data_IF_275609681519
#
_entry.id   IF_275609681519
#
_cell.length_a   1.000
_cell.length_b   1.000
_cell.length_c   1.000
_cell.angle_alpha   90.00
_cell.angle_beta   90.00
_cell.angle_gamma   90.00
#
_symmetry.space_group_name_H-M   'P 1'
#
loop_
_entity.id
_entity.type
_entity.pdbx_description
1 polymer ?
#
# COMPACT_ATOMS: atom_id res chain seq x y z
N UNK A 1 -11.23 -9.40 -1.48
CA UNK A 1 -11.64 -9.11 -0.32
C UNK A 1 -11.81 -7.91 0.26
N UNK A 2 -13.08 -7.17 0.48
CA UNK A 2 -13.30 -6.15 1.20
C UNK A 2 -12.70 -6.27 2.78
N UNK A 3 -12.15 -5.32 3.52
CA UNK A 3 -12.85 -5.07 4.60
C UNK A 3 -12.04 -3.78 5.25
N UNK A 4 -12.26 -3.61 6.65
CA UNK A 4 -12.21 -2.11 7.41
C UNK A 4 -10.14 -2.29 7.60
N UNK A 5 -9.73 -1.43 7.24
CA UNK A 5 -8.03 -1.06 7.75
C UNK A 5 -8.30 0.31 8.96
N UNK A 6 -7.70 -0.24 9.83
CA UNK A 6 -7.37 0.97 11.42
C UNK A 6 -5.58 1.07 11.07
N UNK A 7 -4.96 2.03 10.27
CA UNK A 7 -3.53 2.28 10.47
C UNK A 7 -2.91 3.86 11.63
N UNK A 8 -1.74 2.81 12.04
CA UNK A 8 -1.06 4.18 12.62
C UNK A 8 -0.14 4.76 12.28
N UNK A 9 0.37 5.70 11.83
CA UNK A 9 1.33 6.13 11.17
C UNK A 9 2.47 7.08 12.64
N UNK A 10 3.84 6.61 12.97
CA UNK A 10 4.52 7.94 13.34
C UNK A 10 5.71 7.88 12.79
N UNK A 11 6.17 8.70 13.31
CA UNK A 11 7.72 8.91 13.28
C UNK A 11 8.80 8.09 14.00
N UNK A 12 9.52 7.76 12.90
CA UNK A 12 10.45 6.32 14.29
C UNK A 12 11.92 7.32 14.04
N UNK A 13 12.37 7.73 15.30
CA UNK A 13 13.58 8.39 15.31
C UNK A 13 15.00 7.50 15.19
N UNK A 14 14.27 6.15 15.80
CA UNK A 14 15.27 5.22 16.02
C UNK A 14 15.02 3.81 15.62
N UNK A 15 14.77 3.48 13.92
CA UNK A 15 14.82 2.18 13.91
C UNK A 15 15.23 0.88 13.87
N UNK A 16 16.62 0.93 14.65
CA UNK A 16 17.44 0.13 15.05
C UNK A 16 16.93 -0.40 16.10
N UNK A 17 16.39 0.25 17.42
CA UNK A 17 16.11 0.11 18.68
C UNK A 17 14.45 -0.56 18.47
N UNK A 18 13.58 -0.27 17.24
CA UNK A 18 12.48 -0.50 17.09
C UNK A 18 12.53 -2.30 16.58
N UNK A 19 13.77 -2.39 15.75
CA UNK A 19 13.95 -3.54 15.09
C UNK A 19 14.52 -4.44 16.00
N UNK A 20 15.17 -3.97 16.80
CA UNK A 20 15.31 -5.00 17.94
C UNK A 20 14.43 -5.25 19.29
N UNK A 21 13.12 -4.47 19.33
CA UNK A 21 11.93 -4.65 20.34
C UNK A 21 11.15 -5.61 19.27
N UNK A 22 11.18 -5.39 18.22
CA UNK A 22 9.89 -6.55 17.64
C UNK A 22 10.93 -7.58 17.64
N UNK A 23 11.77 -8.10 17.05
CA UNK A 23 12.79 -9.32 17.16
C UNK A 23 12.79 -9.80 18.53
N UNK A 24 12.60 -9.33 19.66
CA UNK A 24 13.08 -9.90 20.94
C UNK A 24 11.29 -9.97 21.36
N UNK A 25 10.28 -9.72 20.70
CA UNK A 25 9.10 -9.85 21.16
C UNK A 25 8.71 -11.21 19.89
N UNK A 26 9.07 -11.68 19.18
CA UNK A 26 8.91 -12.71 18.26
C UNK A 26 8.37 -12.38 16.78
N UNK A 27 8.61 -11.04 16.40
CA UNK A 27 7.77 -10.79 15.06
C UNK A 27 8.65 -11.09 14.10
N UNK A 28 7.99 -11.80 13.40
CA UNK A 28 8.68 -12.50 12.01
C UNK A 28 8.49 -11.50 10.69
N UNK A 29 10.47 -11.90 10.89
CA UNK A 29 10.83 -10.66 9.58
C UNK A 29 10.56 -11.39 8.50
N UNK A 30 9.79 -10.41 7.28
CA UNK A 30 9.48 -10.90 6.19
C UNK A 30 10.56 -10.24 4.82
N UNK A 31 11.13 -9.57 5.10
CA UNK A 31 12.71 -9.01 4.17
C UNK A 31 12.31 -7.84 3.85
N UNK A 32 12.98 -6.82 3.29
CA UNK A 32 13.40 -5.32 2.77
C UNK A 32 12.19 -5.21 1.14
N UNK A 33 10.98 -4.84 1.30
CA UNK A 33 10.81 -4.77 0.12
C UNK A 33 10.62 -3.56 -0.25
N UNK A 34 10.94 -3.09 -1.69
CA UNK A 34 11.13 -2.12 -2.81
C UNK A 34 10.11 -1.87 -3.17
N UNK A 35 9.15 -0.88 -2.71
CA UNK A 35 7.82 -0.67 -3.55
C UNK A 35 7.47 0.61 -3.97
N UNK A 36 7.03 0.21 -5.22
CA UNK A 36 6.25 1.33 -6.08
C UNK A 36 4.58 1.28 -6.42
N UNK A 37 4.06 2.53 -5.77
CA UNK A 37 2.74 2.29 -6.16
C UNK A 37 2.24 3.15 -6.83
N UNK A 38 1.77 2.85 -7.90
CA UNK A 38 1.20 3.57 -9.65
C UNK A 38 -0.15 3.71 -8.67
N UNK A 39 -0.82 5.04 -8.66
CA UNK A 39 -2.02 5.81 -8.60
C UNK A 39 -2.93 5.96 -9.65
N UNK A 40 -4.04 5.72 -9.65
CA UNK A 40 -5.11 5.82 -11.00
C UNK A 40 -5.92 7.40 -10.92
N UNK A 41 -6.33 7.84 -11.65
CA UNK A 41 -7.14 9.15 -11.72
C UNK A 41 -8.66 7.88 -11.57
N UNK A 42 -9.79 8.19 -10.08
CA UNK A 42 -10.32 7.61 -10.48
C UNK A 42 -11.67 8.41 -9.94
N UNK A 43 -13.00 7.96 -10.14
CA UNK A 43 -14.29 8.86 -9.76
C UNK A 43 -14.38 8.95 -7.98
N UNK A 44 -14.27 7.90 -7.57
CA UNK A 44 -14.36 7.72 -6.43
C UNK A 44 -13.58 6.86 -5.46
N UNK A 45 -12.62 7.10 -4.42
CA UNK A 45 -12.03 7.18 -3.71
C UNK A 45 -10.63 6.80 -3.89
N UNK A 46 -9.69 6.09 -3.76
CA UNK A 46 -8.69 5.73 -4.63
C UNK A 46 -7.90 4.63 -4.60
N UNK A 47 -7.28 4.19 -5.95
CA UNK A 47 -6.94 2.80 -6.72
C UNK A 47 -5.32 3.26 -6.96
N UNK A 48 -4.74 2.40 -6.67
CA UNK A 48 -2.87 2.22 -7.12
C UNK A 48 -2.74 0.45 -6.69
N UNK A 49 -1.70 0.39 -7.61
CA UNK A 49 -1.41 -1.01 -8.15
C UNK A 49 0.05 -0.52 -7.17
N UNK A 50 0.20 -2.14 -6.30
CA UNK A 50 1.49 -1.80 -5.58
C UNK A 50 2.33 -2.94 -6.33
N UNK A 51 3.56 -2.91 -6.40
CA UNK A 51 4.55 -3.46 -7.20
C UNK A 51 5.66 -3.86 -6.30
N UNK A 52 5.89 -5.10 -5.61
CA UNK A 52 7.33 -5.00 -4.88
C UNK A 52 7.53 -6.13 -4.87
N UNK A 53 9.05 -6.53 -4.31
CA UNK A 53 9.25 -7.97 -4.22
C UNK A 53 8.84 -8.72 -3.16
N UNK A 54 7.82 -8.46 -2.67
CA UNK A 54 7.58 -9.13 -1.15
C UNK A 54 5.70 -9.03 -1.39
N UNK A 55 5.22 -7.45 -1.67
CA UNK A 55 3.77 -7.11 -1.71
C UNK A 55 3.80 -6.88 -3.25
N UNK A 56 2.52 -7.67 -3.51
CA UNK A 56 1.77 -7.19 -5.24
C UNK A 56 0.52 -7.46 -5.28
N UNK A 57 -0.41 -6.36 -5.52
CA UNK A 57 -1.57 -5.90 -5.11
C UNK A 57 -2.24 -4.78 -5.81
N UNK A 58 -3.46 -5.13 -6.19
CA UNK A 58 -4.13 -4.36 -6.86
C UNK A 58 -4.94 -3.52 -5.53
N UNK A 59 -5.33 -2.11 -4.88
CA UNK A 59 -5.77 -1.87 -3.84
C UNK A 59 -7.16 -0.57 -4.00
N UNK A 60 -7.69 -1.08 -4.13
CA UNK A 60 -9.29 0.55 -4.10
C UNK A 60 -9.31 1.09 -2.29
N UNK A 61 -9.56 1.66 -2.35
CA UNK A 61 -10.13 2.36 -1.11
C UNK A 61 -10.54 4.02 -0.81
N UNK A 62 -11.63 4.00 0.14
CA UNK A 62 -11.91 5.17 1.10
C UNK A 62 -11.40 5.96 2.04
N UNK A 63 -10.62 6.61 2.26
CA UNK A 63 -10.10 7.53 3.23
C UNK A 63 -10.40 8.61 3.46
N UNK A 64 -11.16 9.20 4.58
CA UNK A 64 -11.57 10.68 4.76
C UNK A 64 -10.20 11.37 4.97
N UNK A 65 -10.17 12.42 4.31
CA UNK A 65 -8.64 13.71 4.57
C UNK A 65 -8.97 14.29 5.66
N UNK A 66 -9.05 13.41 6.35
CA UNK A 66 -9.12 14.02 8.14
C UNK A 66 -7.28 13.62 9.05
N UNK A 67 -7.20 14.44 9.86
CA UNK A 67 -6.22 14.05 10.70
C UNK A 67 -6.42 13.51 11.94
N UNK A 68 -5.18 12.57 12.31
CA UNK A 68 -5.54 11.62 13.09
C UNK A 68 -5.41 9.92 12.77
N UNK A 69 -5.68 9.15 13.51
CA UNK A 69 -6.14 7.33 12.94
C UNK A 69 -7.09 7.59 11.75
N UNK A 70 -6.63 6.87 10.41
CA UNK A 70 -7.39 7.13 9.66
C UNK A 70 -7.83 5.48 9.22
N UNK A 71 -9.53 5.44 9.36
CA UNK A 71 -9.96 4.09 9.17
C UNK A 71 -10.03 4.21 7.50
N UNK A 72 -10.18 3.52 6.68
CA UNK A 72 -10.10 3.30 5.57
C UNK A 72 -10.86 1.87 5.37
N UNK A 73 -12.25 2.00 4.06
CA UNK A 73 -12.79 0.66 3.78
C UNK A 73 -11.60 -0.17 2.46
N UNK A 74 -10.93 -0.94 2.28
CA UNK A 74 -10.43 -1.38 1.73
C UNK A 74 -10.82 -2.55 0.71
N UNK A 75 -10.68 -2.59 -0.92
CA UNK A 75 -10.88 -3.66 -1.28
C UNK A 75 -9.44 -4.06 -1.92
N UNK A 76 -9.32 -5.09 -1.38
CA UNK A 76 -7.53 -5.99 -2.05
C UNK A 76 -7.82 -7.09 -2.75
N UNK A 77 -7.36 -6.89 -3.69
CA UNK A 77 -6.83 -8.07 -4.75
C UNK A 77 -5.30 -8.10 -4.88
N UNK A 78 -5.25 -9.08 -5.36
CA UNK A 78 -3.67 -10.16 -5.17
C UNK A 78 -3.54 -10.53 -6.03
N UNK A 79 -3.59 -9.70 -7.72
CA UNK A 79 -3.05 -10.38 -9.12
C UNK A 79 -1.55 -11.20 -8.82
N UNK A 80 -1.23 -12.03 -10.06
CA UNK A 80 -0.22 -12.47 -9.93
C UNK A 80 0.70 -11.14 -10.77
N UNK A 81 1.76 -11.11 -10.84
CA UNK A 81 2.92 -10.13 -11.14
C UNK A 81 2.58 -10.20 -12.80
N UNK A 82 1.62 -8.99 -13.41
CA UNK A 82 1.61 -9.17 -14.84
C UNK A 82 2.07 -8.04 -15.28
N UNK A 83 2.71 -7.15 -15.92
CA UNK A 83 2.58 -5.75 -16.58
C UNK A 83 1.72 -5.39 -17.39
N UNK A 84 1.08 -6.29 -17.82
CA UNK A 84 -0.27 -6.11 -18.67
C UNK A 84 -1.65 -5.40 -17.95
N UNK A 85 -1.48 -5.72 -16.68
CA UNK A 85 -2.39 -5.23 -15.68
C UNK A 85 -2.09 -3.56 -15.49
N UNK A 86 -0.95 -3.32 -15.62
CA UNK A 86 -0.27 -1.28 -15.22
C UNK A 86 -0.91 -0.77 -16.71
N UNK A 87 -0.29 -1.53 -17.41
CA UNK A 87 -0.63 -1.29 -18.68
C UNK A 87 -2.25 -0.80 -19.60
N UNK A 88 -2.81 -1.68 -18.84
CA UNK A 88 -4.52 -2.02 -18.60
C UNK A 88 -4.97 -0.65 -18.39
N UNK A 89 -5.16 -0.68 -17.14
CA UNK A 89 -5.37 0.37 -16.06
C UNK A 89 -4.87 1.88 -16.29
N UNK A 90 -3.20 1.98 -16.70
CA UNK A 90 -3.03 3.26 -17.35
C UNK A 90 -3.80 3.99 -18.81
N UNK A 91 -3.75 3.09 -19.44
CA UNK A 91 -4.73 3.39 -20.64
C UNK A 91 -5.69 3.76 -20.23
N UNK A 92 -7.14 2.86 -19.32
CA UNK A 92 -8.10 3.10 -19.25
C UNK A 92 -8.41 4.43 -18.13
N UNK A 93 -7.35 4.55 -17.28
CA UNK A 93 -7.90 5.79 -15.89
C UNK A 93 -6.60 6.89 -16.16
N UNK A 94 -5.76 6.66 -16.61
CA UNK A 94 -4.46 7.62 -16.52
C UNK A 94 -3.47 7.53 -15.68
N UNK A 95 -2.72 7.51 -14.93
CA UNK A 95 -1.87 7.79 -14.23
C UNK A 95 -1.88 9.14 -13.14
N UNK A 96 -2.42 9.21 -12.27
CA UNK A 96 -2.46 10.10 -11.08
C UNK A 96 -0.76 10.76 -10.58
N UNK A 97 -0.03 10.18 -10.02
CA UNK A 97 1.43 9.84 -9.95
C UNK A 97 2.02 8.32 -9.31
N UNK A 98 2.58 8.17 -9.67
CA UNK A 98 3.79 7.43 -8.95
C UNK A 98 4.79 7.42 -8.14
N UNK A 99 4.70 6.65 -6.88
CA UNK A 99 5.74 6.55 -5.69
C UNK A 99 6.86 5.67 -5.24
N UNK A 100 7.41 5.91 -5.43
CA UNK A 100 9.11 5.06 -5.23
C UNK A 100 9.43 5.13 -3.99
N UNK A 101 9.24 3.71 -2.94
CA UNK A 101 9.89 3.95 -1.92
C UNK A 101 10.88 2.55 -1.43
#
# INVERSE_FOLDING_TARGET
>A
MSFINREFKACCADPDRIRALLSERGARYAGRDHQVDTYFNVPHGRLKLREGSIEHSLIHYHRPDTSGPKTSQVILYQPEPDPQLKAALSAALGVLVVVDK
#
